data_IF_301171881128
#
_entry.id   IF_301171881128
#
_cell.length_a   1.000
_cell.length_b   1.000
_cell.length_c   1.000
_cell.angle_alpha   90.00
_cell.angle_beta   90.00
_cell.angle_gamma   90.00
#
_symmetry.space_group_name_H-M   'P 1'
#
loop_
_entity.id
_entity.type
_entity.pdbx_description
1 polymer ?
#
# COMPACT_ATOMS: atom_id res chain seq x y z
N UNK A 1 -7.23 -3.14 23.03
CA UNK A 1 -7.66 -2.19 21.93
C UNK A 1 -6.38 -1.00 21.81
N UNK A 2 -7.10 -0.53 20.16
CA UNK A 2 -6.04 0.75 19.61
C UNK A 2 -6.29 1.67 20.83
N UNK A 3 -5.02 2.31 21.16
CA UNK A 3 -5.00 3.00 22.31
C UNK A 3 -4.83 4.27 21.89
N UNK A 4 -4.52 4.64 20.84
CA UNK A 4 -4.54 6.26 20.15
C UNK A 4 -4.13 6.25 18.46
N UNK A 5 -5.06 7.50 18.29
CA UNK A 5 -5.27 8.08 16.86
C UNK A 5 -4.30 8.89 17.02
N UNK A 6 -3.05 9.14 15.30
CA UNK A 6 -2.28 10.29 15.59
C UNK A 6 -2.64 10.70 14.64
N UNK A 7 -2.24 11.85 14.62
CA UNK A 7 -2.11 12.86 13.11
C UNK A 7 -1.23 13.36 12.35
N UNK A 8 -0.22 13.42 11.60
CA UNK A 8 0.47 13.51 10.98
C UNK A 8 0.59 14.47 10.03
N UNK A 9 1.56 15.51 9.77
CA UNK A 9 1.88 15.91 9.00
C UNK A 9 2.45 15.55 7.46
N UNK A 10 2.74 16.09 6.59
CA UNK A 10 3.09 15.68 5.61
C UNK A 10 4.64 15.15 5.84
N UNK A 11 5.40 14.07 5.29
CA UNK A 11 7.24 14.09 5.64
C UNK A 11 7.66 14.02 7.05
N UNK A 12 6.61 13.48 8.01
CA UNK A 12 6.60 13.17 9.35
C UNK A 12 7.53 11.76 9.38
N UNK A 13 8.28 11.81 10.42
CA UNK A 13 8.86 10.55 11.15
C UNK A 13 8.21 10.01 11.86
N UNK A 14 6.84 8.52 11.41
CA UNK A 14 6.30 7.95 12.41
C UNK A 14 6.91 7.22 13.22
N UNK A 15 7.87 6.05 12.71
CA UNK A 15 9.09 5.41 13.23
C UNK A 15 10.37 5.70 12.36
N UNK A 16 11.31 4.95 13.52
CA UNK A 16 12.97 5.89 12.80
C UNK A 16 13.36 4.38 12.77
N UNK A 17 15.00 4.41 11.68
CA UNK A 17 15.56 3.21 11.99
C UNK A 17 16.21 2.58 13.11
N UNK A 18 15.88 1.52 13.75
CA UNK A 18 16.34 1.50 15.28
C UNK A 18 15.90 1.49 16.03
N UNK A 19 14.05 2.45 16.21
CA UNK A 19 13.29 1.82 17.10
C UNK A 19 12.90 0.65 17.48
N UNK A 20 12.38 0.74 18.81
CA UNK A 20 11.71 -1.10 19.19
C UNK A 20 10.19 -0.62 19.67
N UNK A 21 9.41 -0.74 18.84
CA UNK A 21 7.66 -0.57 19.01
C UNK A 21 7.25 -1.59 19.80
N UNK A 22 6.22 -0.98 20.81
CA UNK A 22 5.49 -2.28 21.32
C UNK A 22 3.95 -2.02 20.76
N UNK A 23 3.70 -1.47 19.60
CA UNK A 23 2.39 -1.17 18.79
C UNK A 23 2.48 -1.40 17.65
N UNK A 24 1.85 -1.54 16.61
CA UNK A 24 1.99 -1.26 14.84
C UNK A 24 0.78 0.07 14.86
N UNK A 25 1.53 0.63 13.43
CA UNK A 25 1.03 1.55 12.96
C UNK A 25 -0.10 1.09 11.78
N UNK A 26 -1.39 0.72 12.44
CA UNK A 26 -2.09 0.86 11.13
C UNK A 26 -2.90 2.09 10.76
N UNK A 27 -2.23 2.37 9.23
CA UNK A 27 -3.43 3.36 8.43
C UNK A 27 -4.57 3.27 8.23
N UNK A 28 -5.16 4.27 9.01
CA UNK A 28 -6.61 4.82 8.83
C UNK A 28 -6.74 5.91 7.64
N UNK A 29 -5.91 7.46 6.84
CA UNK A 29 -5.69 8.12 6.25
C UNK A 29 -4.63 8.11 5.36
N UNK A 30 -4.30 8.91 4.63
CA UNK A 30 -3.28 9.37 3.85
C UNK A 30 -2.81 8.38 3.27
N UNK A 31 -0.99 8.65 3.30
CA UNK A 31 -0.16 7.19 2.57
C UNK A 31 1.08 7.22 3.39
N UNK A 32 1.63 6.50 3.76
CA UNK A 32 3.14 6.20 4.69
C UNK A 32 3.93 5.20 3.91
N UNK A 33 5.46 5.25 3.64
CA UNK A 33 6.23 4.66 3.09
C UNK A 33 7.43 4.21 4.26
N UNK A 34 8.14 3.27 3.16
CA UNK A 34 9.44 2.97 3.77
C UNK A 34 10.27 3.46 3.45
N UNK A 35 11.24 4.30 3.97
CA UNK A 35 12.50 5.19 3.23
C UNK A 35 13.47 4.44 3.77
N UNK A 36 14.78 4.68 2.90
CA UNK A 36 16.01 4.93 3.41
C UNK A 36 16.41 5.67 3.54
N UNK A 37 16.77 6.71 4.16
CA UNK A 37 17.50 7.97 4.38
C UNK A 37 18.84 8.42 4.31
N UNK A 38 19.72 7.05 4.73
CA UNK A 38 21.25 6.77 4.76
C UNK A 38 22.00 7.70 3.81
N UNK A 39 21.19 7.37 2.76
CA UNK A 39 21.72 8.03 1.24
C UNK A 39 20.86 9.58 0.83
N UNK A 40 22.00 10.63 0.60
CA UNK A 40 21.39 11.58 -0.20
C UNK A 40 20.06 12.13 -0.91
N UNK A 41 19.94 10.90 -1.24
CA UNK A 41 18.38 10.49 -2.25
C UNK A 41 17.44 10.07 -1.73
N UNK A 42 17.47 9.16 -0.16
CA UNK A 42 16.38 8.95 0.09
C UNK A 42 15.45 7.62 -0.84
N UNK A 43 15.94 6.61 -0.89
CA UNK A 43 14.96 5.75 -1.65
C UNK A 43 13.75 5.08 -1.38
N UNK A 44 12.68 5.59 -1.72
CA UNK A 44 11.52 4.56 -0.97
C UNK A 44 11.29 3.11 -1.40
N UNK A 45 10.89 2.19 -0.63
CA UNK A 45 11.17 1.30 -1.02
C UNK A 45 9.68 0.60 -1.05
N UNK A 46 8.76 0.94 -0.33
CA UNK A 46 7.41 0.37 -0.20
C UNK A 46 6.43 1.99 -0.27
N UNK A 47 5.30 2.13 -0.77
CA UNK A 47 4.08 2.78 -0.27
C UNK A 47 2.55 1.72 0.27
N UNK A 48 2.35 2.44 1.40
CA UNK A 48 1.00 2.18 2.00
C UNK A 48 -0.13 2.33 2.05
N UNK A 49 -1.16 1.70 1.64
CA UNK A 49 -2.52 2.84 1.58
C UNK A 49 -3.43 2.59 2.84
N UNK A 50 -4.49 3.04 3.04
CA UNK A 50 -5.39 2.73 4.17
C UNK A 50 -5.50 1.58 3.84
N UNK A 51 -5.76 0.99 5.98
CA UNK A 51 -6.08 -0.06 5.74
C UNK A 51 -4.72 -1.58 5.75
N UNK A 52 -3.39 -0.41 5.24
CA UNK A 52 -1.97 -1.59 5.91
C UNK A 52 -1.54 -1.26 7.29
N UNK A 53 -0.91 -1.97 7.64
CA UNK A 53 -0.10 -1.99 8.84
C UNK A 53 1.45 -2.44 8.52
N UNK A 54 1.99 -1.75 8.19
CA UNK A 54 3.38 -1.92 7.14
C UNK A 54 4.02 -2.16 8.09
N UNK A 55 4.09 -2.21 9.69
CA UNK A 55 5.21 -2.86 10.54
C UNK A 55 4.31 -3.97 11.16
N UNK A 56 3.68 -4.92 10.84
CA UNK A 56 2.88 -5.79 11.43
C UNK A 56 4.09 -6.55 11.67
N UNK A 57 5.18 -6.94 11.26
CA UNK A 57 6.12 -7.66 11.15
C UNK A 57 6.94 -7.84 12.87
N UNK A 58 6.70 -6.45 13.41
CA UNK A 58 7.34 -5.92 14.99
C UNK A 58 6.39 -6.52 15.95
N UNK A 59 5.41 -7.11 15.69
CA UNK A 59 5.12 -7.95 16.58
C UNK A 59 5.88 -9.00 17.28
N UNK A 60 6.56 -9.68 16.51
CA UNK A 60 7.40 -10.90 16.07
C UNK A 60 9.09 -10.71 16.65
N UNK A 61 9.19 -8.92 15.66
CA UNK A 61 10.35 -8.75 15.88
C UNK A 61 10.46 -6.87 15.68
N UNK A 62 10.47 -6.84 17.04
CA UNK A 62 10.26 -5.63 17.21
C UNK A 62 11.58 -4.44 16.87
N UNK A 63 12.30 -4.90 15.49
CA UNK A 63 13.23 -3.80 15.11
C UNK A 63 12.91 -3.27 14.63
N UNK A 64 13.12 -1.93 13.78
CA UNK A 64 12.96 -0.77 13.10
C UNK A 64 14.07 -1.35 12.30
N UNK A 65 14.20 -1.09 10.92
CA UNK A 65 14.94 -1.49 9.73
C UNK A 65 15.19 -0.11 8.64
N UNK A 66 14.50 0.49 8.71
CA UNK A 66 14.05 1.43 7.72
C UNK A 66 13.37 2.46 8.49
N UNK A 67 12.51 3.77 8.31
CA UNK A 67 11.78 5.10 8.29
C UNK A 67 10.43 4.49 7.68
N UNK A 68 9.54 5.12 8.83
CA UNK A 68 8.14 4.95 8.61
C UNK A 68 7.70 6.21 8.28
N UNK A 69 7.63 6.96 7.15
CA UNK A 69 7.31 8.06 7.09
C UNK A 69 5.85 8.36 6.34
N UNK A 70 5.75 9.53 6.22
CA UNK A 70 4.50 10.12 5.47
C UNK A 70 4.41 10.52 4.62
N UNK A 71 3.77 10.16 3.55
CA UNK A 71 3.93 11.12 2.20
C UNK A 71 3.13 12.19 1.78
N UNK A 72 2.52 11.62 2.59
CA UNK A 72 0.94 13.02 2.53
C UNK A 72 0.12 13.44 4.57
N UNK A 73 -0.13 14.24 4.42
CA UNK A 73 -1.26 13.63 6.16
C UNK A 73 -1.89 12.95 5.99
N UNK A 74 -1.61 12.50 7.52
CA UNK A 74 -2.11 10.76 7.70
C UNK A 74 -2.60 10.70 8.97
N UNK A 75 -3.37 9.49 9.23
CA UNK A 75 -4.08 9.57 10.30
C UNK A 75 -3.74 7.70 10.26
N UNK A 76 -3.11 7.67 11.92
CA UNK A 76 -2.59 6.46 12.31
C UNK A 76 -3.42 5.68 13.12
N UNK A 77 -3.73 4.55 13.78
CA UNK A 77 -4.45 3.96 14.75
C UNK A 77 -2.99 3.37 15.34
N UNK A 78 -2.57 3.45 16.33
CA UNK A 78 -1.57 2.86 17.06
C UNK A 78 -2.26 1.46 17.98
N UNK A 79 -1.49 0.46 17.74
CA UNK A 79 -2.34 -1.20 17.83
C UNK A 79 -1.40 -1.19 18.72
N UNK A 80 -1.24 -2.17 20.19
CA UNK A 80 -0.06 -2.76 20.78
C UNK A 80 -0.34 -4.00 20.21
N UNK A 81 1.11 -4.89 19.93
CA UNK A 81 1.48 -5.88 19.79
C UNK A 81 0.65 -7.13 20.49
N UNK A 82 0.59 -6.85 21.87
CA UNK A 82 -0.68 -8.11 22.32
C UNK A 82 -1.51 -8.05 21.95
N UNK A 83 -1.80 -7.03 21.02
CA UNK A 83 -3.61 -6.80 20.56
C UNK A 83 -3.44 -8.27 19.95
N UNK A 84 -2.29 -7.91 18.33
CA UNK A 84 -2.38 -8.75 17.34
C UNK A 84 -2.06 -10.51 17.90
N UNK A 85 -1.21 -10.34 19.06
CA UNK A 85 -0.85 -11.75 19.95
C UNK A 85 -1.94 -12.48 20.34
N UNK A 86 -2.88 -11.64 21.17
CA UNK A 86 -4.46 -12.52 21.51
C UNK A 86 -4.98 -12.88 20.40
N UNK A 87 -5.49 -11.96 19.29
CA UNK A 87 -6.41 -12.28 18.21
C UNK A 87 -5.82 -13.65 17.70
N UNK A 88 -4.85 -13.82 17.16
CA UNK A 88 -4.20 -14.69 16.65
C UNK A 88 -4.05 -15.91 17.47
N UNK A 89 -3.93 -15.80 18.90
CA UNK A 89 -4.21 -16.80 19.38
C UNK A 89 -5.39 -17.36 19.72
N UNK A 90 -6.04 -16.60 19.10
CA UNK A 90 -8.25 -17.02 19.55
C UNK A 90 -8.69 -17.65 18.05
N UNK A 91 -7.88 -17.32 17.14
CA UNK A 91 -8.50 -17.64 15.74
C UNK A 91 -7.21 -17.75 14.88
N UNK A 92 -7.68 -18.95 14.36
CA UNK A 92 -6.43 -19.53 12.96
C UNK A 92 -7.02 -18.52 11.75
N UNK A 93 -7.92 -18.49 11.56
CA UNK A 93 -8.26 -17.98 10.54
C UNK A 93 -8.03 -16.16 10.55
N UNK A 94 -7.63 -15.77 11.77
CA UNK A 94 -6.93 -14.07 11.57
C UNK A 94 -5.51 -14.66 11.36
N UNK A 95 -4.97 -16.07 12.44
CA UNK A 95 -3.58 -15.71 12.01
C UNK A 95 -2.63 -15.77 10.63
N UNK A 96 -3.73 -16.51 9.80
CA UNK A 96 -3.69 -16.82 8.62
C UNK A 96 -3.68 -15.66 7.87
N UNK A 97 -4.81 -14.49 8.25
CA UNK A 97 -4.90 -13.64 7.62
C UNK A 97 -3.69 -12.23 7.75
N UNK A 98 -3.09 -12.15 8.98
CA UNK A 98 -2.10 -11.43 9.07
C UNK A 98 -0.94 -12.21 8.76
N UNK A 99 -0.60 -13.49 8.51
CA UNK A 99 0.61 -13.95 7.47
C UNK A 99 0.63 -13.59 6.34
N UNK A 100 -1.06 -13.61 5.90
CA UNK A 100 -1.26 -13.25 4.09
C UNK A 100 -0.80 -11.98 4.37
N UNK A 101 -0.85 -10.89 5.00
CA UNK A 101 -0.44 -9.48 4.96
C UNK A 101 0.68 -9.94 4.80
N UNK A 102 1.76 -10.39 5.73
CA UNK A 102 3.00 -9.94 5.47
C UNK A 102 3.34 -10.72 4.37
N UNK A 103 3.06 -11.93 3.75
CA UNK A 103 3.62 -12.15 3.03
C UNK A 103 3.16 -11.24 1.48
N UNK A 104 2.03 -10.45 1.45
CA UNK A 104 1.45 -9.47 0.42
C UNK A 104 2.57 -8.62 0.37
N UNK A 105 3.32 -7.96 1.61
CA UNK A 105 4.30 -7.11 1.73
C UNK A 105 5.51 -7.31 1.38
N UNK A 106 6.20 -8.51 1.85
CA UNK A 106 7.37 -9.27 1.24
C UNK A 106 6.99 -9.56 -0.74
N UNK A 107 6.31 -9.69 -1.29
CA UNK A 107 5.83 -9.78 -2.63
C UNK A 107 5.83 -8.63 -3.44
N UNK A 108 5.17 -7.26 -2.88
CA UNK A 108 5.42 -6.02 -3.23
C UNK A 108 6.89 -5.52 -2.53
N UNK A 109 7.32 -5.80 -2.17
CA UNK A 109 9.00 -5.64 -2.25
C UNK A 109 9.53 -6.00 -3.06
N UNK A 110 9.66 -7.86 -3.37
CA UNK A 110 9.92 -8.06 -4.49
C UNK A 110 9.79 -7.61 -5.90
N UNK A 111 8.87 -7.08 -6.12
CA UNK A 111 8.39 -6.69 -7.23
C UNK A 111 9.07 -5.09 -7.49
N UNK A 112 9.09 -4.41 -6.33
CA UNK A 112 9.84 -3.23 -5.90
C UNK A 112 11.08 -3.27 -6.65
N UNK A 113 12.21 -4.49 -5.80
CA UNK A 113 12.95 -4.57 -6.46
C UNK A 113 13.13 -4.75 -8.52
N UNK A 114 12.30 -5.49 -8.57
CA UNK A 114 12.23 -6.17 -10.22
C UNK A 114 11.99 -4.57 -11.25
N UNK A 115 11.41 -3.73 -10.17
CA UNK A 115 10.57 -2.72 -11.07
C UNK A 115 11.78 -1.61 -10.94
N UNK A 116 12.55 -1.58 -9.78
CA UNK A 116 13.49 -0.71 -9.77
C UNK A 116 14.67 -1.44 -11.07
N UNK A 117 15.52 -2.62 -10.72
CA UNK A 117 16.30 -3.12 -11.36
C UNK A 117 16.19 -3.70 -12.99
N UNK A 118 14.36 -3.54 -13.73
CA UNK A 118 14.70 -4.24 -14.90
C UNK A 118 13.71 -3.00 -15.69
N UNK A 119 12.84 -2.56 -15.19
CA UNK A 119 12.36 -1.31 -16.10
C UNK A 119 13.05 -0.15 -16.28
N UNK A 120 12.67 0.51 -17.16
CA UNK A 120 12.84 1.48 -17.81
C UNK A 120 12.31 2.66 -17.15
N UNK A 121 12.38 3.96 -16.79
CA UNK A 121 12.03 4.91 -16.30
C UNK A 121 10.52 5.30 -16.27
N UNK A 122 9.89 5.21 -17.56
CA UNK A 122 8.69 5.26 -17.69
C UNK A 122 7.97 4.45 -17.50
N UNK A 123 8.44 2.79 -17.53
CA UNK A 123 7.92 1.72 -17.21
C UNK A 123 7.75 1.47 -15.85
N UNK A 124 8.70 2.06 -14.81
CA UNK A 124 8.71 2.41 -13.64
C UNK A 124 7.53 3.00 -12.89
N UNK A 125 7.70 4.28 -13.58
CA UNK A 125 6.73 5.08 -13.08
C UNK A 125 5.08 4.99 -13.34
N UNK A 126 4.68 4.05 -14.59
CA UNK A 126 3.85 3.86 -14.84
C UNK A 126 3.08 2.03 -13.85
N UNK A 127 3.88 1.23 -13.60
CA UNK A 127 4.33 0.43 -12.79
C UNK A 127 3.44 0.85 -11.33
N UNK A 128 3.84 1.71 -10.94
CA UNK A 128 3.52 2.34 -9.98
C UNK A 128 2.75 3.06 -9.81
N UNK A 129 2.58 3.51 -10.83
CA UNK A 129 1.09 4.00 -10.68
C UNK A 129 -0.13 3.70 -10.71
N UNK A 130 -0.04 2.00 -11.56
CA UNK A 130 -0.78 0.83 -11.60
C UNK A 130 -0.81 0.26 -10.12
N UNK A 131 0.39 0.15 -9.71
CA UNK A 131 -0.14 -0.88 -7.93
C UNK A 131 -0.82 0.02 -7.20
N UNK A 132 -0.30 1.31 -6.97
CA UNK A 132 -1.28 2.07 -6.44
C UNK A 132 -2.60 2.33 -6.47
N UNK A 133 -3.09 2.65 -7.66
CA UNK A 133 -4.52 2.61 -8.10
C UNK A 133 -4.77 1.18 -8.02
N UNK A 134 -4.57 -0.12 -8.04
CA UNK A 134 -4.93 -1.03 -8.02
C UNK A 134 -5.39 -1.64 -6.50
N UNK A 135 -4.37 -0.90 -5.22
CA UNK A 135 -4.62 -0.99 -4.25
C UNK A 135 -5.73 -0.12 -3.20
N UNK A 136 -5.54 1.14 -4.22
CA UNK A 136 -6.84 1.98 -3.84
C UNK A 136 -7.99 1.30 -3.86
N UNK A 137 -7.75 0.47 -5.28
CA UNK A 137 -9.51 0.28 -5.84
C UNK A 137 -9.90 -0.65 -4.99
N UNK A 138 -9.07 -1.75 -4.28
CA UNK A 138 -9.47 -2.94 -3.64
C UNK A 138 -9.74 -2.44 -2.68
N UNK A 139 -9.81 -1.05 -1.82
CA UNK A 139 -10.35 -0.55 -0.83
C UNK A 139 -11.18 0.08 -0.62
N UNK A 140 -11.64 0.39 -1.64
CA UNK A 140 -12.93 1.49 -2.37
C UNK A 140 -12.47 3.17 -2.29
N UNK A 141 -11.47 3.13 -2.23
CA UNK A 141 -10.65 4.88 -2.48
C UNK A 141 -10.36 5.30 -3.73
N UNK A 142 -10.36 4.11 -4.77
CA UNK A 142 -10.36 5.35 -6.04
C UNK A 142 -11.46 4.54 -6.84
N UNK A 143 -12.40 5.63 -7.42
CA UNK A 143 -13.76 5.33 -8.14
C UNK A 143 -13.08 5.98 -9.67
N UNK A 144 -13.40 5.20 -10.89
CA UNK A 144 -13.31 5.63 -12.05
C UNK A 144 -11.93 6.05 -12.71
N UNK A 145 -11.18 5.04 -12.41
CA UNK A 145 -9.69 4.92 -12.07
C UNK A 145 -8.82 6.57 -11.49
N UNK A 146 -9.96 7.30 -10.96
CA UNK A 146 -9.01 8.37 -9.99
C UNK A 146 -8.73 8.47 -8.68
N UNK A 147 -7.38 9.01 -8.39
CA UNK A 147 -6.89 8.57 -7.07
C UNK A 147 -6.64 9.69 -6.61
N UNK A 148 -6.70 9.77 -5.62
CA UNK A 148 -5.76 10.75 -4.64
C UNK A 148 -4.36 10.69 -4.80
N UNK A 149 -3.30 11.74 -5.03
CA UNK A 149 -2.04 11.06 -5.18
C UNK A 149 -1.30 11.10 -4.10
N UNK A 150 -0.49 10.09 -4.16
CA UNK A 150 0.23 10.24 -2.92
C UNK A 150 1.37 10.66 -2.73
N UNK A 151 1.79 11.83 -3.72
CA UNK A 151 3.44 12.02 -4.32
C UNK A 151 3.10 13.23 -4.01
N UNK A 152 4.52 13.42 -3.66
CA UNK A 152 4.89 15.34 -4.45
C UNK A 152 5.53 14.67 -5.79
N UNK A 153 6.07 15.69 -6.06
CA UNK A 153 7.47 15.35 -7.41
C UNK A 153 8.50 14.74 -7.01
N UNK A 154 8.76 15.11 -5.78
CA UNK A 154 10.00 14.21 -4.80
C UNK A 154 9.96 12.72 -4.95
N UNK A 155 8.51 12.67 -4.21
CA UNK A 155 8.46 11.28 -3.51
C UNK A 155 8.23 10.36 -4.98
N UNK A 156 7.81 11.01 -6.37
CA UNK A 156 7.55 9.68 -7.23
C UNK A 156 8.99 9.29 -7.29
N UNK A 157 9.75 10.04 -7.34
CA UNK A 157 11.46 10.80 -8.41
C UNK A 157 11.79 9.54 -7.26
N UNK A 158 12.00 9.56 -6.00
CA UNK A 158 12.35 8.87 -4.70
C UNK A 158 11.79 7.26 -5.02
N UNK A 159 10.82 7.07 -5.63
CA UNK A 159 10.00 5.38 -5.06
C UNK A 159 10.44 5.06 -6.81
N UNK A 160 10.97 6.20 -8.00
CA UNK A 160 11.40 5.30 -9.03
C UNK A 160 12.64 5.21 -9.42
N UNK A 161 13.59 5.11 -8.23
CA UNK A 161 14.73 5.51 -8.11
C UNK A 161 15.51 6.46 -9.60
N UNK A 162 14.78 7.51 -9.41
CA UNK A 162 15.24 8.56 -10.99
C UNK A 162 15.08 10.01 -10.14
N UNK A 163 15.79 10.84 -10.93
CA UNK A 163 15.57 12.01 -10.69
C UNK A 163 14.83 12.73 -10.84
N UNK A 164 14.26 13.93 -10.09
CA UNK A 164 12.88 14.47 -9.88
C UNK A 164 12.71 15.37 -11.54
N UNK A 165 13.94 15.95 -12.15
CA UNK A 165 13.45 16.16 -13.67
C UNK A 165 13.04 15.20 -14.15
N UNK A 166 13.86 13.86 -14.73
CA UNK A 166 13.40 12.99 -15.67
C UNK A 166 12.20 12.32 -14.89
N UNK A 167 11.82 12.30 -13.43
CA UNK A 167 10.20 11.98 -12.96
C UNK A 167 9.17 13.21 -13.95
N UNK A 168 9.49 14.01 -13.91
CA UNK A 168 8.87 15.11 -14.80
C UNK A 168 8.42 15.40 -15.80
N UNK A 169 9.39 14.59 -16.41
CA UNK A 169 9.59 14.11 -18.00
C UNK A 169 8.68 13.42 -18.79
N UNK A 170 8.72 12.33 -17.85
CA UNK A 170 8.01 10.80 -17.83
C UNK A 170 6.36 11.10 -17.64
N UNK A 171 6.24 12.11 -16.45
CA UNK A 171 4.67 12.66 -16.28
C UNK A 171 3.93 13.41 -17.68
N UNK A 172 4.67 14.16 -17.86
CA UNK A 172 4.54 14.92 -19.05
C UNK A 172 4.77 13.94 -20.57
N UNK A 173 5.17 12.92 -21.01
CA UNK A 173 5.18 12.02 -22.04
C UNK A 173 3.73 11.37 -21.56
N UNK A 174 3.66 10.50 -20.29
CA UNK A 174 1.81 9.98 -19.88
C UNK A 174 0.73 11.16 -20.34
N UNK A 175 1.13 12.27 -20.31
CA UNK A 175 0.12 13.45 -20.07
C UNK A 175 0.13 13.56 -21.90
N UNK A 176 1.10 13.82 -22.46
CA UNK A 176 0.88 14.19 -23.88
C UNK A 176 0.35 13.16 -24.85
N UNK A 177 0.79 11.84 -24.35
CA UNK A 177 0.23 10.19 -24.71
C UNK A 177 -1.44 10.16 -24.32
N UNK A 178 -2.24 11.20 -23.34
CA UNK A 178 -3.54 10.98 -23.02
C UNK A 178 -3.77 9.56 -22.28
N UNK A 179 -2.79 9.37 -21.29
CA UNK A 179 -2.67 7.92 -20.43
C UNK A 179 -3.32 8.34 -18.81
N UNK A 180 -2.76 9.77 -18.83
CA UNK A 180 -3.39 9.89 -17.50
C UNK A 180 -3.37 11.90 -17.29
N UNK A 181 -4.06 12.12 -16.28
CA UNK A 181 -4.11 13.35 -15.94
C UNK A 181 -3.68 13.44 -14.51
N UNK A 182 -2.40 14.19 -14.18
CA UNK A 182 -2.32 15.10 -13.29
C UNK A 182 -2.02 16.46 -12.90
N UNK A 183 -3.75 16.54 -11.79
CA UNK A 183 -3.66 18.38 -11.24
C UNK A 183 -3.81 18.22 -9.64
N UNK A 184 -3.16 19.00 -9.45
CA UNK A 184 -2.82 19.48 -7.60
C UNK A 184 -2.29 17.72 -7.11
N UNK A 185 -3.80 17.64 -6.57
CA UNK A 185 -3.22 16.31 -5.41
C UNK A 185 -4.34 15.12 -6.06
N UNK A 186 -4.48 15.27 -7.47
CA UNK A 186 -5.36 14.10 -8.49
C UNK A 186 -4.66 13.54 -9.69
N UNK A 187 -5.21 12.46 -9.24
CA UNK A 187 -4.15 11.70 -10.60
C UNK A 187 -5.85 10.84 -11.22
N UNK A 188 -5.40 11.12 -12.44
CA UNK A 188 -7.12 10.65 -13.21
C UNK A 188 -5.97 9.79 -14.55
N UNK A 189 -6.56 8.20 -14.19
CA UNK A 189 -5.89 7.41 -15.31
C UNK A 189 -7.03 7.50 -16.61
N UNK A 190 -6.89 7.74 -17.07
CA UNK A 190 -7.85 8.33 -19.01
C UNK A 190 -7.49 6.98 -19.60
N UNK A 191 -6.35 6.39 -19.40
CA UNK A 191 -6.48 4.95 -20.70
C UNK A 191 -5.83 4.04 -19.42
N UNK A 192 -6.71 2.96 -18.48
CA UNK A 192 -5.72 2.11 -18.17
C UNK A 192 -5.17 1.09 -18.69
N UNK A 193 -5.60 0.37 -20.08
CA UNK A 193 -5.07 -0.86 -20.62
C UNK A 193 -3.49 0.00 -21.00
N UNK A 194 -3.52 1.00 -21.67
CA UNK A 194 -2.11 1.77 -22.61
C UNK A 194 -1.32 1.87 -20.91
N UNK A 195 -1.65 2.25 -19.83
CA UNK A 195 -0.70 2.29 -18.73
C UNK A 195 -0.24 0.96 -18.14
N UNK A 196 -1.52 -0.20 -18.05
CA UNK A 196 -0.93 -1.73 -17.82
C UNK A 196 0.14 -2.20 -18.87
N UNK A 197 -0.50 -1.67 -19.88
CA UNK A 197 0.89 -2.55 -20.92
C UNK A 197 2.12 -1.46 -21.02
N UNK A 198 2.53 -0.63 -20.60
CA UNK A 198 3.37 0.09 -20.72
C UNK A 198 4.53 -0.46 -19.29
N UNK A 199 3.20 -0.36 -18.16
CA UNK A 199 3.78 -0.84 -16.95
C UNK A 199 4.63 -2.09 -17.43
N UNK A 200 3.86 -2.96 -17.99
CA UNK A 200 4.16 -4.85 -17.60
C UNK A 200 3.38 -5.19 -16.37
N UNK A 201 2.37 -4.35 -16.31
CA UNK A 201 1.40 -4.59 -14.76
C UNK A 201 0.87 -5.89 -14.68
N UNK A 202 1.06 -6.99 -13.74
CA UNK A 202 0.13 -7.89 -13.69
C UNK A 202 -0.05 -8.10 -11.99
N UNK A 203 -1.08 -7.75 -11.63
CA UNK A 203 -1.45 -7.43 -10.30
C UNK A 203 -1.60 -9.13 -9.02
N UNK A 204 -1.07 -9.85 -9.95
CA UNK A 204 -1.53 -11.04 -9.05
C UNK A 204 -0.93 -11.09 -7.45
N UNK A 205 0.54 -10.63 -7.68
CA UNK A 205 1.52 -10.48 -6.12
C UNK A 205 0.86 -9.63 -5.39
N UNK A 206 0.18 -8.60 -5.40
CA UNK A 206 -0.62 -8.37 -4.90
C UNK A 206 -1.73 -8.68 -3.99
N UNK A 207 -2.07 -10.07 -4.53
CA UNK A 207 -3.24 -10.92 -4.28
C UNK A 207 -4.42 -10.45 -3.70
N UNK A 208 -4.95 -9.62 -4.85
CA UNK A 208 -6.16 -8.38 -4.44
C UNK A 208 -7.76 -8.85 -4.77
N UNK A 209 -8.17 -9.46 -3.78
CA UNK A 209 -9.27 -10.66 -4.17
C UNK A 209 -10.77 -10.08 -4.64
N UNK A 210 -11.10 -9.88 -5.76
CA UNK A 210 -12.86 -9.83 -6.37
C UNK A 210 -13.49 -8.88 -5.65
N UNK A 211 -13.66 -7.82 -5.66
CA UNK A 211 -14.87 -6.77 -6.43
C UNK A 211 -14.51 -6.53 -7.77
N UNK A 212 -13.93 -6.69 -8.44
CA UNK A 212 -14.29 -6.12 -10.28
C UNK A 212 -13.77 -7.43 -10.87
N UNK A 213 -15.16 -8.31 -11.23
CA UNK A 213 -15.19 -8.81 -13.02
C UNK A 213 -14.94 -7.65 -13.85
N UNK A 214 -14.90 -6.93 -13.70
CA UNK A 214 -14.21 -5.31 -14.97
C UNK A 214 -12.95 -5.08 -14.85
N UNK A 215 -11.73 -5.91 -14.79
CA UNK A 215 -10.45 -6.09 -14.66
C UNK A 215 -10.65 -7.78 -15.92
N UNK A 216 -10.23 -6.93 -17.25
CA UNK A 216 -10.22 -7.42 -18.35
C UNK A 216 -9.90 -9.28 -18.63
N UNK A 217 -10.74 -9.86 -18.98
CA UNK A 217 -10.91 -11.41 -19.57
C UNK A 217 -9.46 -11.66 -19.94
N UNK A 218 -8.62 -10.39 -20.65
CA UNK A 218 -7.53 -11.28 -21.08
C UNK A 218 -6.16 -10.93 -19.93
N UNK A 219 -6.51 -10.41 -18.79
CA UNK A 219 -5.47 -10.95 -17.90
C UNK A 219 -5.70 -12.52 -17.05
N UNK A 220 -6.67 -13.54 -17.51
CA UNK A 220 -7.02 -14.96 -16.75
C UNK A 220 -6.19 -15.53 -17.70
N UNK A 221 -5.71 -15.99 -18.68
CA UNK A 221 -5.23 -16.45 -19.70
C UNK A 221 -4.24 -17.81 -19.19
N UNK A 222 -3.31 -17.88 -17.64
CA UNK A 222 -2.57 -18.12 -17.42
C UNK A 222 -2.77 -19.23 -16.22
N UNK A 223 -3.92 -18.66 -14.79
CA UNK A 223 -3.70 -19.49 -14.11
C UNK A 223 -5.01 -20.18 -13.62
N UNK A 224 -5.44 -21.13 -14.18
CA UNK A 224 -6.73 -21.66 -14.09
C UNK A 224 -6.46 -22.40 -12.67
N UNK A 225 -5.52 -23.41 -12.77
CA UNK A 225 -5.25 -24.61 -11.54
C UNK A 225 -4.89 -24.20 -10.76
N UNK A 226 -5.10 -23.06 -9.67
CA UNK A 226 -4.45 -23.32 -8.21
C UNK A 226 -5.41 -22.08 -7.19
N UNK A 227 -6.63 -22.25 -7.60
CA UNK A 227 -7.93 -21.22 -6.85
C UNK A 227 -8.74 -22.32 -6.14
N UNK A 228 -8.47 -23.45 -6.06
CA UNK A 228 -9.85 -24.29 -4.90
C UNK A 228 -9.42 -24.62 -3.60
N UNK A 229 -10.31 -24.03 -2.88
CA UNK A 229 -10.26 -23.65 -1.36
C UNK A 229 -9.69 -22.16 -1.06
N UNK A 230 -10.00 -20.89 -0.79
CA UNK A 230 -9.97 -20.11 0.04
C UNK A 230 -11.22 -19.64 -0.25
N UNK A 231 -12.13 -19.69 1.05
CA UNK A 231 -13.88 -19.39 1.02
C UNK A 231 -13.92 -17.51 1.21
N UNK A 232 -15.16 -17.21 1.03
CA UNK A 232 -15.36 -16.17 1.32
C UNK A 232 -15.52 -14.96 2.65
N UNK A 233 -14.25 -15.96 3.10
CA UNK A 233 -14.30 -15.20 4.66
C UNK A 233 -12.81 -14.35 4.48
N UNK A 234 -12.22 -14.43 3.33
CA UNK A 234 -10.66 -13.77 3.37
C UNK A 234 -11.02 -11.93 2.70
N UNK A 235 -12.30 -11.78 2.61
CA UNK A 235 -12.55 -10.53 2.29
C UNK A 235 -12.46 -9.70 3.49
N UNK A 236 -12.44 -10.16 4.52
CA UNK A 236 -11.97 -9.14 6.12
C UNK A 236 -10.50 -8.79 6.39
N UNK A 237 -9.99 -8.36 5.44
CA UNK A 237 -8.61 -7.61 5.83
C UNK A 237 -9.09 -6.19 6.71
N UNK A 238 -9.65 -5.83 5.83
CA UNK A 238 -9.80 -4.06 6.32
C UNK A 238 -11.02 -4.29 7.37
N UNK A 239 -12.10 -4.90 6.53
CA UNK A 239 -13.80 -5.03 7.42
C UNK A 239 -13.79 -6.04 8.61
N UNK A 240 -12.79 -6.93 9.12
CA UNK A 240 -12.42 -7.29 10.21
C UNK A 240 -12.04 -6.97 11.20
N UNK A 241 -11.05 -6.14 10.51
CA UNK A 241 -10.09 -4.89 11.77
C UNK A 241 -10.91 -3.73 11.83
N UNK A 242 -11.36 -3.28 11.03
CA UNK A 242 -12.28 -2.03 11.29
C UNK A 242 -13.61 -2.38 11.64
N UNK A 243 -14.33 -3.79 11.31
CA UNK A 243 -15.61 -3.87 12.42
C UNK A 243 -15.02 -4.32 13.58
N UNK A 244 -14.11 -5.34 14.14
CA UNK A 244 -13.20 -5.50 15.59
C UNK A 244 -13.01 -3.78 15.75
N UNK A 245 -12.73 -3.08 15.47
CA UNK A 245 -12.07 -1.96 15.73
C UNK A 245 -13.61 -0.50 15.86
N UNK A 246 -14.93 -0.88 15.44
CA UNK A 246 -16.34 -0.71 15.57
C UNK A 246 -16.88 -1.24 16.69
N UNK A 247 -17.04 -2.15 16.73
CA UNK A 247 -17.54 -2.97 17.89
C UNK A 247 -17.25 -2.80 19.46
N UNK A 248 -15.81 -2.14 19.58
CA UNK A 248 -15.16 -1.70 20.76
C UNK A 248 -15.67 -1.08 20.85
N UNK A 249 -15.33 0.29 20.00
CA UNK A 249 -16.01 1.61 20.26
C UNK A 249 -18.10 1.60 20.85
N UNK A 250 -18.06 0.89 20.48
CA UNK A 250 -19.75 0.71 20.93
C UNK A 250 -19.75 0.23 22.14
N UNK A 251 -19.05 -0.71 22.81
CA UNK A 251 -18.86 -1.04 24.32
C UNK A 251 -18.19 0.10 24.84
N UNK A 252 -17.00 0.89 24.42
CA UNK A 252 -16.58 1.71 25.78
C UNK A 252 -17.52 3.22 25.69
N UNK A 253 -18.94 3.60 24.88
CA UNK A 253 -19.45 4.13 24.91
C UNK A 253 -20.80 4.03 25.94
N UNK A 254 -20.92 2.69 26.28
CA UNK A 254 -22.04 2.09 26.94
C UNK A 254 -21.30 1.99 28.45
N UNK A 255 -20.51 2.48 28.75
CA UNK A 255 -19.79 2.30 30.54
C UNK A 255 -19.72 4.18 30.45
#
# INVERSE_FOLDING_TARGET
>A
MPSSICHYDSCHHVLKKGDHPNHCCLLLQGYLCWQDVDNHHGQITSIHVPGDVPDLYTVHDPRIDFDLVTLRPAVVASVPHRFFREISALSPSISRALLFLLLTDAAASRNCIVNLGSRDALARVAHLLCEVTARLRAVGLARDFRIPSPFMQSGLAAACGISAIHANRVIRELRRANILQWQSRTITITNWNELVRLAGFAPDYLRLRGQDSTIDPLIRGHNATLTHELTADDCVRTSVMLSALRADRARSRSR
#
